data_IF_581005950741
#
_entry.id   IF_581005950741
#
_cell.length_a   1.000
_cell.length_b   1.000
_cell.length_c   1.000
_cell.angle_alpha   90.00
_cell.angle_beta   90.00
_cell.angle_gamma   90.00
#
_symmetry.space_group_name_H-M   'P 1'
#
loop_
_entity.id
_entity.type
_entity.pdbx_description
1 polymer ?
#
# COMPACT_ATOMS: atom_id res chain seq x y z
N UNK A 1 -8.22 4.81 18.69
CA UNK A 1 -7.79 6.17 17.77
C UNK A 1 -7.81 6.99 18.96
N UNK A 2 -6.15 7.18 18.94
CA UNK A 2 -5.33 8.15 20.36
C UNK A 2 -5.80 9.62 19.49
N UNK A 3 -6.21 9.82 18.96
CA UNK A 3 -6.73 11.26 18.61
C UNK A 3 -8.00 11.86 18.06
N UNK A 4 -9.03 11.29 18.12
CA UNK A 4 -10.30 11.52 18.41
C UNK A 4 -10.76 11.25 19.72
N UNK A 5 -11.24 12.69 21.25
CA UNK A 5 -11.66 12.60 21.98
C UNK A 5 -13.38 11.88 21.74
N UNK A 6 -13.97 11.42 21.94
CA UNK A 6 -15.37 11.02 21.92
C UNK A 6 -15.99 11.92 21.00
N UNK A 7 -16.03 13.33 21.11
CA UNK A 7 -16.76 14.23 20.66
C UNK A 7 -16.04 15.21 19.57
N UNK A 8 -14.93 14.92 18.83
CA UNK A 8 -14.32 16.15 17.85
C UNK A 8 -14.93 15.92 16.86
N UNK A 9 -15.98 16.69 16.12
CA UNK A 9 -16.12 16.92 14.34
C UNK A 9 -15.04 16.72 13.97
N UNK A 10 -15.34 15.97 12.65
CA UNK A 10 -14.60 16.09 11.54
C UNK A 10 -14.02 17.40 11.19
N UNK A 11 -12.68 17.43 11.03
CA UNK A 11 -12.09 18.62 10.46
C UNK A 11 -12.45 18.71 9.52
N UNK A 12 -11.89 19.86 8.32
CA UNK A 12 -11.97 19.69 6.64
C UNK A 12 -10.66 19.56 6.61
N UNK A 13 -9.62 19.31 7.01
CA UNK A 13 -8.02 18.66 6.98
C UNK A 13 -8.76 16.88 6.73
N UNK A 14 -9.47 16.42 7.71
CA UNK A 14 -9.59 15.28 8.07
C UNK A 14 -10.52 14.75 6.58
N UNK A 15 -11.77 15.32 6.10
CA UNK A 15 -12.15 15.19 4.96
C UNK A 15 -11.76 15.23 4.00
N UNK A 16 -10.56 16.15 3.69
CA UNK A 16 -9.94 16.14 2.31
C UNK A 16 -9.10 14.82 2.30
N UNK A 17 -8.40 14.45 3.50
CA UNK A 17 -7.74 13.20 3.72
C UNK A 17 -8.05 11.96 3.14
N UNK A 18 -9.57 11.99 3.54
CA UNK A 18 -11.00 10.72 3.45
C UNK A 18 -10.84 10.65 2.30
N UNK A 19 -11.10 11.92 1.57
CA UNK A 19 -11.88 11.86 0.01
C UNK A 19 -10.43 11.79 -1.03
N UNK A 20 -9.45 12.09 -0.68
CA UNK A 20 -8.15 11.93 -1.50
C UNK A 20 -7.95 10.15 -1.56
N UNK A 21 -7.94 9.59 -0.42
CA UNK A 21 -7.62 8.19 -0.20
C UNK A 21 -8.31 7.44 -0.79
N UNK A 22 -9.83 7.88 -0.56
CA UNK A 22 -11.08 7.34 -1.41
C UNK A 22 -10.84 7.37 -2.92
N UNK A 23 -10.26 8.40 -3.72
CA UNK A 23 -10.35 9.38 -4.67
C UNK A 23 -9.01 7.98 -5.71
N UNK A 24 -8.18 8.13 -4.92
CA UNK A 24 -6.67 6.90 -5.44
C UNK A 24 -7.24 5.71 -5.63
N UNK A 25 -8.28 5.13 -4.47
CA UNK A 25 -8.66 3.62 -4.71
C UNK A 25 -10.09 3.26 -5.57
N UNK A 26 -10.57 4.49 -5.97
CA UNK A 26 -11.56 4.36 -6.92
C UNK A 26 -13.13 4.36 -6.01
N UNK A 27 -12.70 4.71 -5.54
CA UNK A 27 -14.30 4.41 -4.32
C UNK A 27 -14.77 5.59 -4.02
N UNK A 28 -14.84 6.79 -4.72
CA UNK A 28 -15.53 8.06 -4.08
C UNK A 28 -17.40 7.56 -4.43
N UNK A 29 -17.49 6.94 -5.46
CA UNK A 29 -18.87 6.43 -5.47
C UNK A 29 -19.33 5.64 -4.52
N UNK A 30 -18.37 5.22 -3.73
CA UNK A 30 -19.29 4.32 -2.61
C UNK A 30 -18.76 4.53 -1.36
N UNK A 31 -18.27 5.83 -0.77
CA UNK A 31 -18.26 6.90 0.09
C UNK A 31 -19.58 6.85 1.13
N UNK A 32 -21.10 7.08 0.80
CA UNK A 32 -21.85 6.65 1.46
C UNK A 32 -22.46 5.21 1.86
N UNK A 33 -21.93 4.47 0.95
CA UNK A 33 -22.17 2.77 1.39
C UNK A 33 -21.73 2.14 2.61
N UNK A 34 -21.93 1.23 3.18
CA UNK A 34 -22.00 0.53 4.33
C UNK A 34 -20.85 -0.80 3.80
N UNK A 35 -20.12 -0.45 4.82
CA UNK A 35 -18.94 -1.41 4.72
C UNK A 35 -19.28 -3.16 4.24
N UNK A 36 -20.53 -3.30 4.96
CA UNK A 36 -21.11 -4.78 4.37
C UNK A 36 -21.88 -4.76 2.67
N UNK A 37 -21.85 -3.74 2.47
CA UNK A 37 -22.54 -3.98 1.24
C UNK A 37 -21.78 -3.62 0.22
N UNK A 38 -20.20 -3.62 0.39
CA UNK A 38 -19.73 -3.49 -0.89
C UNK A 38 -18.82 -5.01 -0.77
N UNK A 39 -18.34 -5.36 -1.93
CA UNK A 39 -17.74 -6.41 -2.55
C UNK A 39 -16.35 -6.77 -1.88
N UNK A 40 -16.21 -8.05 -1.68
CA UNK A 40 -14.61 -8.46 -1.36
C UNK A 40 -13.74 -7.23 -1.82
N UNK A 41 -13.56 -7.52 -3.03
CA UNK A 41 -12.18 -6.52 -2.96
C UNK A 41 -12.81 -4.93 -3.21
N UNK A 42 -13.58 -4.16 -2.62
CA UNK A 42 -13.82 -2.93 -2.49
C UNK A 42 -14.12 -3.26 -1.27
N UNK A 43 -14.43 -3.85 -0.06
CA UNK A 43 -13.80 -3.97 1.18
C UNK A 43 -12.61 -3.57 1.67
N UNK A 44 -11.31 -4.53 0.62
CA UNK A 44 -10.13 -4.73 1.00
C UNK A 44 -9.74 -3.04 0.61
N UNK A 45 -9.97 -2.84 -0.54
CA UNK A 45 -9.84 -0.98 -0.75
C UNK A 45 -10.25 -0.22 0.42
N UNK A 46 -11.05 -0.31 0.66
CA UNK A 46 -12.15 0.45 2.17
C UNK A 46 -11.07 0.21 3.23
N UNK A 47 -10.52 -0.69 3.51
CA UNK A 47 -9.65 -0.76 4.87
C UNK A 47 -7.89 0.25 4.04
N UNK A 48 -7.78 -0.34 3.06
CA UNK A 48 -6.64 0.70 2.24
C UNK A 48 -6.70 1.79 2.43
N UNK A 49 -7.71 2.58 2.23
CA UNK A 49 -7.90 3.99 2.31
C UNK A 49 -8.37 4.50 3.62
N UNK A 50 -9.01 3.82 4.67
CA UNK A 50 -8.90 4.09 5.68
C UNK A 50 -7.31 3.87 6.57
N UNK A 51 -6.48 3.27 6.35
CA UNK A 51 -5.04 3.07 6.60
C UNK A 51 -4.34 4.29 6.05
N UNK A 52 -4.44 4.31 4.72
CA UNK A 52 -3.93 5.69 4.17
C UNK A 52 -4.72 7.37 4.97
N UNK A 53 -5.87 7.57 5.76
CA UNK A 53 -6.30 8.40 6.01
C UNK A 53 -5.75 8.37 7.61
N UNK A 54 -5.17 7.55 7.92
CA UNK A 54 -4.86 7.79 9.57
C UNK A 54 -3.61 8.56 9.46
N UNK A 55 -2.42 9.13 8.86
CA UNK A 55 -1.80 9.77 8.73
C UNK A 55 -0.30 9.00 9.31
N UNK A 56 -0.26 8.02 9.65
CA UNK A 56 0.44 7.36 10.28
C UNK A 56 1.91 7.45 10.07
N UNK A 57 2.65 7.71 10.89
CA UNK A 57 4.30 7.82 10.64
C UNK A 57 4.95 6.89 9.81
N UNK A 58 4.53 5.32 10.24
CA UNK A 58 5.15 4.18 9.42
C UNK A 58 3.10 3.29 8.95
N UNK A 59 3.24 3.04 8.07
CA UNK A 59 2.60 2.51 7.33
C UNK A 59 2.89 0.85 6.79
N UNK A 60 2.25 0.08 7.26
CA UNK A 60 2.51 -1.59 7.18
C UNK A 60 1.29 -2.04 6.74
N UNK A 61 1.62 -2.36 5.21
CA UNK A 61 0.17 -2.98 4.41
C UNK A 61 0.80 -4.55 4.08
N UNK A 62 -0.47 -4.94 4.05
CA UNK A 62 -0.24 -6.65 3.39
C UNK A 62 -0.71 -6.61 1.76
N UNK A 63 -0.28 -6.81 0.77
CA UNK A 63 -0.80 -7.16 -0.29
C UNK A 63 -1.57 -5.84 -1.11
N UNK A 64 -1.02 -4.79 -1.03
CA UNK A 64 -1.97 -3.49 -0.76
C UNK A 64 -2.66 -3.55 -2.55
N UNK A 65 -2.01 -4.11 -3.64
CA UNK A 65 -2.06 -3.55 -4.99
C UNK A 65 -2.44 -5.16 -5.31
N UNK A 66 -2.94 -6.05 -4.52
CA UNK A 66 -4.10 -7.01 -4.73
C UNK A 66 -5.35 -6.54 -5.34
N UNK A 67 -5.86 -7.18 -6.22
CA UNK A 67 -7.17 -6.97 -6.72
C UNK A 67 -7.31 -5.62 -7.25
N UNK A 68 -6.25 -4.71 -7.61
CA UNK A 68 -6.21 -3.48 -8.13
C UNK A 68 -6.31 -3.87 -9.78
N UNK A 69 -6.66 -2.81 -10.56
CA UNK A 69 -6.59 -2.21 -11.64
C UNK A 69 -5.06 -1.39 -12.38
N UNK A 70 -4.68 -1.67 -13.17
CA UNK A 70 -3.48 -0.67 -13.45
C UNK A 70 -3.37 0.68 -13.08
N UNK A 71 -4.38 1.42 -13.56
CA UNK A 71 -4.78 3.07 -13.34
C UNK A 71 -4.25 2.70 -11.73
N UNK A 72 -5.17 1.80 -10.85
CA UNK A 72 -5.46 1.97 -9.24
C UNK A 72 -4.19 1.96 -8.58
N UNK A 73 -3.56 0.42 -9.40
CA UNK A 73 -1.95 0.31 -9.35
C UNK A 73 -0.99 1.44 -8.85
N UNK A 74 -1.21 2.26 -10.43
CA UNK A 74 -0.17 3.22 -10.87
C UNK A 74 -0.39 4.54 -9.68
N UNK A 75 -1.36 4.50 -9.20
CA UNK A 75 -1.95 5.70 -8.30
C UNK A 75 -2.04 5.59 -7.06
N UNK A 76 -1.87 4.52 -6.63
CA UNK A 76 -1.12 3.87 -5.19
C UNK A 76 -0.03 3.98 -5.11
N UNK A 77 0.72 3.75 -6.10
CA UNK A 77 2.26 3.63 -5.94
C UNK A 77 2.61 5.55 -5.87
N UNK A 78 2.23 6.11 -6.77
CA UNK A 78 2.38 7.28 -6.85
C UNK A 78 2.11 8.25 -4.70
N UNK A 79 0.82 7.38 -4.54
CA UNK A 79 0.23 8.15 -3.14
C UNK A 79 1.35 7.57 -2.61
N UNK A 80 2.15 6.56 -2.54
CA UNK A 80 3.08 5.67 -1.25
C UNK A 80 4.28 6.53 -1.34
N UNK A 81 4.62 6.75 -2.65
CA UNK A 81 5.69 7.42 -3.27
C UNK A 81 6.15 8.80 -1.91
N UNK A 82 5.05 9.61 -2.61
CA UNK A 82 5.32 10.70 -2.02
C UNK A 82 4.77 10.66 -0.39
N UNK A 83 3.98 9.94 0.05
CA UNK A 83 4.50 9.54 1.37
C UNK A 83 5.36 9.27 1.91
N UNK A 84 6.43 8.38 1.36
CA UNK A 84 7.63 8.29 1.44
C UNK A 84 8.42 9.48 1.81
N UNK A 85 8.76 10.15 0.36
CA UNK A 85 9.16 11.68 0.28
C UNK A 85 8.71 12.42 1.51
N UNK A 86 7.58 12.29 2.04
CA UNK A 86 6.73 13.56 2.79
C UNK A 86 7.43 12.77 4.37
N UNK A 87 8.61 11.92 4.48
CA UNK A 87 9.67 11.33 5.83
C UNK A 87 8.65 10.16 6.35
N UNK A 88 7.60 9.52 5.68
CA UNK A 88 7.11 8.11 6.20
C UNK A 88 7.46 7.14 5.53
N UNK A 89 7.50 6.07 6.69
CA UNK A 89 8.31 4.86 6.54
C UNK A 89 6.82 4.00 6.01
N UNK A 90 7.10 3.20 4.98
CA UNK A 90 5.93 2.46 3.99
C UNK A 90 6.44 1.20 3.99
N UNK A 91 6.12 0.18 4.39
CA UNK A 91 6.31 -1.23 4.01
C UNK A 91 5.57 -2.20 3.91
N UNK A 92 5.45 -2.84 2.52
CA UNK A 92 4.68 -3.41 2.31
C UNK A 92 4.79 -4.80 1.61
N UNK A 93 4.00 -5.90 2.14
CA UNK A 93 4.38 -7.44 1.21
C UNK A 93 4.16 -7.17 0.20
N UNK A 94 5.04 -7.65 -1.01
CA UNK A 94 4.47 -8.36 -2.49
C UNK A 94 4.71 -9.56 -3.03
N UNK A 95 4.31 -10.23 -3.61
CA UNK A 95 4.35 -11.33 -4.61
C UNK A 95 4.87 -11.41 -6.21
N UNK A 96 4.66 -10.02 -6.62
CA UNK A 96 5.45 -10.05 -8.24
C UNK A 96 6.59 -8.69 -7.78
N UNK A 97 7.31 -9.69 -8.21
CA UNK A 97 9.29 -9.72 -7.84
C UNK A 97 9.47 -8.47 -9.18
N UNK A 98 8.70 -8.20 -10.12
CA UNK A 98 9.12 -7.31 -11.36
C UNK A 98 8.17 -6.23 -10.81
N UNK A 99 7.02 -6.13 -10.21
CA UNK A 99 6.52 -4.93 -9.99
C UNK A 99 6.88 -4.28 -8.92
N UNK A 100 7.59 -5.41 -7.58
CA UNK A 100 8.41 -5.11 -6.77
C UNK A 100 9.13 -3.90 -6.93
N UNK A 101 10.40 -4.35 -8.13
CA UNK A 101 11.57 -3.63 -8.42
C UNK A 101 11.10 -2.40 -8.76
N UNK A 102 9.58 -1.62 -9.54
CA UNK A 102 9.31 -0.82 -9.82
C UNK A 102 8.85 0.23 -9.16
N UNK A 103 8.54 -0.24 -7.68
CA UNK A 103 7.88 0.81 -6.88
C UNK A 103 8.36 0.77 -5.77
N UNK A 104 9.16 -0.31 -5.28
CA UNK A 104 10.08 0.27 -3.83
C UNK A 104 11.38 0.10 -4.22
N UNK A 105 12.25 1.08 -3.48
CA UNK A 105 13.64 1.63 -3.28
C UNK A 105 14.35 0.28 -2.51
N UNK A 106 13.68 0.17 -1.41
CA UNK A 106 14.41 -0.94 -0.89
C UNK A 106 13.38 -2.22 -0.75
N UNK A 107 14.11 -3.41 -1.12
CA UNK A 107 13.37 -4.63 -0.43
C UNK A 107 14.30 -5.71 0.63
N UNK A 108 13.06 -6.41 1.20
CA UNK A 108 13.54 -7.11 1.67
C UNK A 108 13.18 -8.57 1.16
N UNK A 109 13.96 -9.42 0.97
CA UNK A 109 13.52 -10.73 0.28
C UNK A 109 13.87 -11.75 1.55
N UNK A 110 12.64 -12.17 1.27
CA UNK A 110 12.71 -13.84 2.07
C UNK A 110 11.98 -14.87 1.97
N UNK A 111 12.97 -16.33 2.38
CA UNK A 111 12.30 -17.99 1.89
C UNK A 111 12.47 -18.58 3.10
N UNK A 112 11.94 -18.01 4.14
CA UNK A 112 11.30 -18.88 5.10
C UNK A 112 12.54 -17.96 6.64
N UNK A 113 13.56 -17.77 6.07
CA UNK A 113 14.89 -16.84 6.35
C UNK A 113 15.07 -15.23 5.76
N UNK A 114 15.32 -14.71 6.35
CA UNK A 114 16.23 -13.82 5.36
C UNK A 114 17.26 -13.82 4.58
N UNK A 115 16.79 -13.50 3.40
CA UNK A 115 17.32 -14.41 2.00
C UNK A 115 18.72 -12.72 1.99
N UNK A 116 18.20 -11.69 1.49
CA UNK A 116 18.69 -10.72 0.99
C UNK A 116 18.05 -8.97 1.62
N UNK A 117 18.74 -8.15 1.75
CA UNK A 117 18.01 -6.71 2.11
C UNK A 117 18.71 -5.93 1.41
N UNK A 118 18.05 -4.91 0.89
CA UNK A 118 18.91 -3.39 0.07
C UNK A 118 18.19 -3.02 -1.22
N UNK A 119 18.62 -1.89 -1.66
CA UNK A 119 17.74 -1.39 -3.11
C UNK A 119 17.94 -2.52 -4.23
N UNK A 120 16.24 -2.26 -4.59
CA UNK A 120 15.79 -3.36 -5.07
C UNK A 120 16.12 -4.17 -6.40
N UNK A 121 16.76 -3.25 -7.34
CA UNK A 121 17.94 -3.68 -8.36
C UNK A 121 18.49 -4.47 -8.32
N UNK A 122 19.13 -4.48 -6.88
CA UNK A 122 20.49 -5.31 -6.39
C UNK A 122 19.99 -6.75 -6.10
N UNK A 123 18.71 -6.44 -5.04
CA UNK A 123 17.69 -8.02 -4.73
C UNK A 123 17.53 -8.50 -5.26
N UNK A 124 16.56 -7.63 -6.48
CA UNK A 124 15.54 -8.68 -7.16
C UNK A 124 16.52 -8.99 -8.49
N UNK A 125 17.69 -8.85 -8.98
CA UNK A 125 18.65 -9.36 -10.16
C UNK A 125 18.30 -10.98 -10.22
N UNK A 126 18.06 -11.45 -11.44
CA UNK A 126 17.55 -12.51 -12.04
C UNK A 126 18.53 -13.54 -11.46
N UNK A 127 19.87 -13.38 -11.46
CA UNK A 127 20.48 -14.58 -10.21
C UNK A 127 19.94 -14.64 -9.04
N UNK A 128 19.91 -13.82 -8.33
CA UNK A 128 19.31 -14.05 -6.79
C UNK A 128 17.77 -14.73 -6.68
N UNK A 129 16.75 -14.00 -7.71
CA UNK A 129 15.65 -14.98 -7.99
C UNK A 129 15.52 -16.59 -7.77
N UNK A 130 17.06 -16.54 -8.85
CA UNK A 130 17.05 -18.49 -9.40
C UNK A 130 17.60 -19.06 -7.98
N UNK A 131 18.50 -18.44 -7.33
CA UNK A 131 19.09 -18.87 -6.55
C UNK A 131 17.99 -18.95 -5.26
N UNK A 132 17.18 -18.34 -4.67
CA UNK A 132 16.29 -18.28 -3.35
C UNK A 132 15.04 -19.06 -4.16
N UNK A 133 14.78 -18.95 -5.00
CA UNK A 133 13.77 -19.73 -5.36
C UNK A 133 13.61 -20.88 -6.28
N UNK A 134 14.57 -21.42 -7.30
CA UNK A 134 14.70 -22.48 -8.02
C UNK A 134 14.11 -22.06 -9.14
N UNK A 135 13.79 -21.03 -9.54
CA UNK A 135 12.67 -20.21 -10.74
C UNK A 135 14.06 -20.33 -12.20
N UNK A 136 13.53 -20.76 -13.20
CA UNK A 136 13.69 -20.19 -14.41
C UNK A 136 12.75 -19.26 -14.75
N UNK A 137 13.61 -17.70 -14.66
CA UNK A 137 13.31 -16.31 -15.01
C UNK A 137 12.40 -16.49 -16.42
#
# INVERSE_FOLDING_TARGET
>A
YPALGLWKKFSGHDREIVEKSLHVLGLEHLAERQISELSGGQQQRAFLARALAQEAHVLLLDEPFTGLDAPACQSLGRLLDSLAGEGRLVIASHHDLNTAAEIFDTVLLMNRDLVAFGPAQEVLSPERIRETYGMNA
#
